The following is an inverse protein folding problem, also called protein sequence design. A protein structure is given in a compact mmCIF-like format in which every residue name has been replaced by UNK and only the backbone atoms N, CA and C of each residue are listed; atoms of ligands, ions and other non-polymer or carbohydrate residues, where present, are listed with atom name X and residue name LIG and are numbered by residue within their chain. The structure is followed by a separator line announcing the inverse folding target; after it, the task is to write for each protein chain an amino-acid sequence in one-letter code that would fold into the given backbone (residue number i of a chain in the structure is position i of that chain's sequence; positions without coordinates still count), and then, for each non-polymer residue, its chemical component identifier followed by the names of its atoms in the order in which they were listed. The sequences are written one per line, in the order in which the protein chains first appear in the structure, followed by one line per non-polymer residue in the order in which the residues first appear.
data_IF_297959921319
#
_entry.id   IF_297959921319
#
_cell.length_a   1.000
_cell.length_b   1.000
_cell.length_c   1.000
_cell.angle_alpha   90.00
_cell.angle_beta   90.00
_cell.angle_gamma   90.00
#
_symmetry.space_group_name_H-M   'P 1'
#
loop_
_entity.id
_entity.type
_entity.pdbx_description
1 polymer ?
#
# COMPACT_ATOMS: atom_id res chain seq x y z
N UNK A 1 16.13 -25.13 -30.26
CA UNK A 1 14.66 -24.22 -30.53
C UNK A 1 15.47 -22.56 -29.60
N UNK A 2 15.98 -21.94 -30.03
CA UNK A 2 16.49 -20.74 -29.63
C UNK A 2 15.99 -20.17 -28.31
N UNK A 3 16.77 -19.82 -27.45
CA UNK A 3 16.45 -19.20 -26.16
C UNK A 3 16.76 -17.98 -26.47
N UNK A 4 15.73 -17.31 -26.44
CA UNK A 4 15.37 -16.34 -27.16
C UNK A 4 16.35 -15.09 -25.91
N UNK A 5 17.71 -14.06 -26.42
CA UNK A 5 18.59 -13.32 -25.47
C UNK A 5 16.85 -12.43 -24.91
N UNK A 6 17.42 -13.01 -23.69
CA UNK A 6 17.01 -11.62 -22.37
C UNK A 6 17.44 -10.58 -23.08
N UNK A 7 17.13 -9.77 -23.58
CA UNK A 7 17.71 -8.29 -23.33
C UNK A 7 18.54 -7.98 -21.99
N UNK A 8 19.88 -7.85 -21.77
CA UNK A 8 21.04 -7.73 -20.71
C UNK A 8 20.35 -6.63 -20.15
N UNK A 9 19.44 -6.06 -19.56
CA UNK A 9 19.52 -5.24 -18.77
C UNK A 9 20.84 -4.34 -18.35
N UNK A 10 21.37 -3.22 -18.35
CA UNK A 10 22.73 -3.13 -17.95
C UNK A 10 22.64 -3.18 -16.42
N UNK A 11 22.71 -3.14 -15.81
CA UNK A 11 22.07 -3.59 -13.84
C UNK A 11 23.35 -2.49 -13.09
N UNK A 12 24.07 -2.01 -13.99
CA UNK A 12 25.30 -1.10 -13.51
C UNK A 12 24.18 0.32 -13.38
N UNK A 13 24.85 0.89 -12.32
CA UNK A 13 24.64 2.61 -12.48
C UNK A 13 25.12 3.42 -12.82
N UNK A 14 24.81 3.95 -13.84
CA UNK A 14 25.20 4.57 -14.76
C UNK A 14 24.78 5.77 -14.33
N UNK A 15 26.04 7.53 -14.54
CA UNK A 15 25.81 8.98 -13.87
C UNK A 15 24.54 9.01 -14.40
N UNK A 16 24.01 9.02 -15.70
CA UNK A 16 22.61 9.34 -16.04
C UNK A 16 21.26 9.03 -15.28
N UNK A 17 21.48 8.17 -14.67
CA UNK A 17 20.11 6.93 -13.79
C UNK A 17 20.48 7.67 -12.58
N UNK A 18 21.92 7.66 -12.10
CA UNK A 18 21.95 7.93 -10.95
C UNK A 18 21.54 9.94 -10.52
N UNK A 19 21.44 10.57 -11.60
CA UNK A 19 21.35 11.64 -11.69
C UNK A 19 20.22 12.26 -11.53
N UNK A 20 19.65 11.00 -12.35
CA UNK A 20 17.39 11.24 -12.94
C UNK A 20 17.18 10.83 -10.99
N UNK A 21 17.74 9.97 -10.85
CA UNK A 21 17.34 9.30 -9.59
C UNK A 21 17.09 9.92 -8.88
N UNK A 22 18.52 10.18 -8.15
CA UNK A 22 18.36 11.75 -7.42
C UNK A 22 17.46 12.90 -7.69
N UNK A 23 16.97 13.36 -8.94
CA UNK A 23 16.03 13.97 -9.15
C UNK A 23 15.18 14.06 -9.00
N UNK A 24 14.51 12.64 -8.81
CA UNK A 24 12.79 11.55 -9.08
C UNK A 24 12.88 11.78 -7.82
N UNK A 25 13.97 11.52 -6.74
CA UNK A 25 13.68 11.05 -4.86
C UNK A 25 13.80 12.76 -4.31
N UNK A 26 14.14 13.83 -5.12
CA UNK A 26 14.03 15.12 -4.64
C UNK A 26 12.57 15.61 -4.91
N UNK A 27 12.39 15.44 -6.27
CA UNK A 27 11.07 16.20 -6.44
C UNK A 27 10.10 15.50 -5.57
N UNK A 28 9.73 13.86 -5.11
CA UNK A 28 8.78 13.26 -4.48
C UNK A 28 8.97 13.79 -2.72
N UNK A 29 10.16 13.96 -2.64
CA UNK A 29 10.29 14.28 -1.49
C UNK A 29 10.17 15.87 -0.92
N UNK A 30 9.98 17.00 -2.04
CA UNK A 30 9.76 17.93 -1.89
C UNK A 30 8.22 18.02 -1.79
N UNK A 31 7.33 17.65 -3.01
CA UNK A 31 6.16 17.55 -3.73
C UNK A 31 5.46 16.89 -1.98
N UNK A 32 5.88 15.58 -1.44
CA UNK A 32 5.47 15.04 -0.59
C UNK A 32 5.26 15.82 0.77
N UNK A 33 6.55 16.39 1.53
CA UNK A 33 6.59 17.50 2.31
C UNK A 33 4.85 18.63 2.40
N UNK A 34 5.44 19.22 0.60
CA UNK A 34 4.07 20.44 0.73
C UNK A 34 3.05 19.87 0.97
N UNK A 35 2.84 18.57 -0.11
CA UNK A 35 1.60 18.26 -0.24
C UNK A 35 0.98 17.76 1.03
N UNK A 36 1.67 17.36 2.01
CA UNK A 36 1.21 16.61 3.54
C UNK A 36 0.69 17.97 4.36
N UNK A 37 1.99 19.18 4.22
CA UNK A 37 1.63 20.52 5.31
C UNK A 37 0.54 21.48 4.86
N UNK A 38 0.38 21.37 3.52
CA UNK A 38 -0.93 22.43 3.02
C UNK A 38 -2.09 21.59 2.61
N UNK A 39 -2.13 20.35 1.94
CA UNK A 39 -3.25 19.92 1.65
C UNK A 39 -3.74 18.68 2.38
N UNK A 40 -2.74 17.84 3.24
CA UNK A 40 -2.66 16.92 4.17
C UNK A 40 -3.40 17.49 5.62
N UNK A 41 -2.81 18.78 5.87
CA UNK A 41 -2.99 18.92 7.08
C UNK A 41 -4.33 19.47 7.75
N UNK A 42 -4.73 20.44 6.13
CA UNK A 42 -6.28 20.80 5.90
C UNK A 42 -7.20 19.76 5.83
N UNK A 43 -7.13 19.01 4.95
CA UNK A 43 -7.97 17.94 5.42
C UNK A 43 -8.25 16.79 5.88
N UNK A 44 -7.11 16.42 6.24
CA UNK A 44 -7.36 15.66 7.80
C UNK A 44 -7.48 15.98 8.88
N UNK A 45 -7.47 17.59 8.81
CA UNK A 45 -7.66 18.09 10.65
C UNK A 45 -8.66 18.90 10.31
N UNK A 46 -8.59 20.01 9.16
CA UNK A 46 -9.49 21.28 9.30
C UNK A 46 -10.95 20.39 9.15
N UNK A 47 -10.85 20.11 7.90
CA UNK A 47 -11.99 19.49 6.86
C UNK A 47 -12.94 18.47 7.57
N UNK A 48 -11.98 17.18 8.34
CA UNK A 48 -12.61 16.38 9.75
C UNK A 48 -13.58 16.68 10.71
N UNK A 49 -12.95 17.86 11.44
CA UNK A 49 -14.36 18.75 12.31
C UNK A 49 -15.63 18.56 11.77
N UNK A 50 -15.91 19.21 10.49
CA UNK A 50 -17.02 19.22 10.08
C UNK A 50 -17.42 17.69 9.36
N UNK A 51 -16.84 16.91 8.82
CA UNK A 51 -17.03 15.21 8.14
C UNK A 51 -16.17 14.51 7.70
N UNK A 52 -16.09 13.14 8.57
CA UNK A 52 -14.97 12.21 8.00
C UNK A 52 -15.23 11.96 6.70
N UNK A 53 -16.37 12.06 6.05
CA UNK A 53 -16.64 11.33 4.69
C UNK A 53 -15.75 12.47 3.78
N UNK A 54 -16.41 13.82 4.10
CA UNK A 54 -14.95 14.69 2.57
C UNK A 54 -13.84 15.08 3.01
N UNK A 55 -13.29 14.99 4.43
CA UNK A 55 -11.66 14.53 4.89
C UNK A 55 -11.12 13.40 4.40
N UNK A 56 -12.10 11.84 4.29
CA UNK A 56 -11.35 11.20 3.64
C UNK A 56 -11.07 11.29 1.95
N UNK A 57 -12.20 11.89 1.31
CA UNK A 57 -12.60 12.51 0.49
C UNK A 57 -11.01 13.06 -0.41
N UNK A 58 -10.96 14.55 0.41
CA UNK A 58 -10.40 15.13 0.40
C UNK A 58 -8.88 14.86 0.22
N UNK A 59 -8.39 14.08 1.50
CA UNK A 59 -7.00 13.25 1.42
C UNK A 59 -6.92 12.47 0.38
N UNK A 60 -7.38 11.62 0.09
CA UNK A 60 -7.31 10.61 -0.92
C UNK A 60 -7.26 11.56 -2.57
N UNK A 61 -8.10 12.65 -2.69
CA UNK A 61 -7.55 13.21 -3.90
C UNK A 61 -6.16 13.33 -3.96
N UNK A 62 -5.98 14.61 -2.59
CA UNK A 62 -4.46 14.96 -2.68
C UNK A 62 -3.60 13.61 -2.96
N UNK A 63 -3.73 12.87 -1.72
CA UNK A 63 -2.90 12.03 -1.67
C UNK A 63 -2.61 10.82 -2.83
N UNK A 64 -3.73 10.25 -3.35
CA UNK A 64 -3.77 9.59 -4.26
C UNK A 64 -3.15 10.28 -5.93
N UNK A 65 -3.19 11.34 -5.93
CA UNK A 65 -2.70 12.12 -6.92
C UNK A 65 -0.90 12.16 -6.43
N UNK A 66 -0.57 12.24 -5.39
CA UNK A 66 0.98 12.16 -5.18
C UNK A 66 1.64 10.59 -5.21
N UNK A 67 0.78 9.90 -4.91
CA UNK A 67 0.96 8.72 -4.78
C UNK A 67 1.18 7.85 -6.24
N UNK A 68 0.23 8.47 -7.06
CA UNK A 68 0.24 8.31 -9.13
C UNK A 68 1.66 8.74 -9.70
N UNK A 69 2.68 9.34 -8.63
CA UNK A 69 3.87 9.33 -9.43
C UNK A 69 4.76 7.86 -8.91
N UNK A 70 4.37 7.36 -8.55
CA UNK A 70 5.67 6.33 -8.07
C UNK A 70 5.07 5.08 -9.23
N UNK A 71 3.54 4.90 -9.56
CA UNK A 71 3.71 3.91 -10.79
C UNK A 71 3.96 4.44 -12.19
N UNK A 72 3.63 6.08 -12.46
CA UNK A 72 4.73 6.37 -13.02
C UNK A 72 5.84 6.70 -13.24
N UNK A 73 6.82 6.65 -12.11
CA UNK A 73 8.31 6.36 -11.95
C UNK A 73 8.47 5.08 -12.38
N UNK A 74 7.88 4.27 -11.78
CA UNK A 74 8.02 2.39 -12.35
C UNK A 74 7.66 2.26 -13.64
N UNK A 75 6.84 2.28 -14.56
CA UNK A 75 6.14 2.22 -15.22
C UNK A 75 6.92 2.86 -16.72
N UNK A 76 6.44 4.06 -16.31
CA UNK A 76 6.84 5.44 -17.12
C UNK A 76 8.34 5.86 -17.52
N UNK A 77 8.91 5.95 -16.58
CA UNK A 77 10.35 6.27 -16.17
C UNK A 77 11.53 5.31 -16.36
N UNK A 78 11.15 4.04 -15.47
CA UNK A 78 11.79 3.27 -15.39
C UNK A 78 11.39 1.66 -16.14
N UNK A 79 10.10 1.65 -16.88
CA UNK A 79 9.98 1.13 -17.73
C UNK A 79 9.62 -0.28 -17.17
N UNK A 80 9.61 -0.36 -15.79
CA UNK A 80 9.04 -1.79 -15.14
C UNK A 80 7.76 -2.01 -15.80
N UNK A 81 8.02 -3.35 -16.51
CA UNK A 81 6.77 -3.90 -16.71
C UNK A 81 5.83 -4.67 -15.83
N UNK A 82 4.37 -3.84 -15.55
CA UNK A 82 3.56 -4.75 -14.76
C UNK A 82 2.69 -5.44 -15.41
N UNK A 83 3.29 -6.90 -15.12
CA UNK A 83 2.44 -7.97 -16.11
C UNK A 83 1.12 -7.91 -14.47
N UNK A 84 -0.36 -8.03 -15.13
CA UNK A 84 -1.41 -8.44 -14.22
C UNK A 84 -1.60 -9.81 -14.87
N UNK A 85 -2.49 -10.94 -13.76
CA UNK A 85 -2.62 -12.43 -14.29
C UNK A 85 -3.80 -12.45 -13.19
N UNK A 86 -4.67 -13.98 -13.95
CA UNK A 86 -5.85 -14.17 -12.69
C UNK A 86 -7.27 -14.10 -13.27
N UNK A 87 -7.49 -12.94 -12.29
CA UNK A 87 -9.35 -12.49 -12.60
C UNK A 87 -8.94 -11.06 -12.94
N UNK A 88 -9.80 -10.65 -13.95
CA UNK A 88 -10.00 -9.49 -13.68
C UNK A 88 -11.20 -8.72 -12.58
N UNK A 89 -10.47 -7.72 -12.02
CA UNK A 89 -11.19 -7.15 -10.63
C UNK A 89 -12.01 -6.04 -10.92
N UNK A 90 -13.47 -5.88 -10.35
CA UNK A 90 -14.05 -4.65 -10.81
C UNK A 90 -13.27 -3.29 -10.04
N UNK A 91 -13.84 -2.39 -10.72
CA UNK A 91 -13.31 -0.90 -10.56
C UNK A 91 -13.82 -0.65 -9.49
N UNK A 92 -13.49 0.27 -8.52
CA UNK A 92 -14.36 0.74 -7.13
C UNK A 92 -14.76 -0.21 -6.13
N UNK A 93 -14.15 -1.38 -6.13
CA UNK A 93 -14.66 -1.55 -4.64
C UNK A 93 -14.00 -1.81 -3.37
N UNK A 94 -14.84 -1.63 -2.52
CA UNK A 94 -14.06 -1.85 -0.92
C UNK A 94 -13.53 -3.07 -1.01
N UNK A 95 -12.55 -3.46 -0.99
CA UNK A 95 -11.59 -4.58 -0.26
C UNK A 95 -10.59 -4.81 0.99
N UNK A 96 -10.85 -6.03 1.08
CA UNK A 96 -9.63 -6.27 1.78
C UNK A 96 -8.80 -6.81 1.11
N UNK A 97 -7.61 -6.42 0.81
CA UNK A 97 -6.32 -6.73 0.04
C UNK A 97 -5.55 -7.59 0.98
N UNK A 98 -4.78 -9.12 0.75
CA UNK A 98 -3.68 -9.68 0.94
C UNK A 98 -2.98 -10.17 0.01
N UNK A 99 -0.98 -9.97 0.27
CA UNK A 99 -0.22 -10.44 -0.77
C UNK A 99 0.58 -11.32 0.45
N UNK A 100 1.34 -11.84 -0.27
CA UNK A 100 2.12 -12.45 0.14
C UNK A 100 3.34 -10.97 -0.09
N UNK A 101 5.16 -11.58 0.81
CA UNK A 101 5.30 -10.59 1.22
C UNK A 101 6.73 -10.55 1.25
N UNK A 102 7.62 -10.46 -0.02
CA UNK A 102 8.58 -10.51 -0.25
C UNK A 102 10.19 -9.46 -0.30
N UNK A 103 9.51 -8.42 -0.30
CA UNK A 103 10.23 -6.68 -0.20
C UNK A 103 9.51 -5.58 0.43
N UNK A 104 10.67 -5.41 0.79
CA UNK A 104 10.18 -3.68 1.68
C UNK A 104 9.53 -2.77 0.86
N UNK A 105 9.20 -3.67 -0.40
CA UNK A 105 8.88 -2.07 -1.64
C UNK A 105 7.24 -2.83 -2.29
N UNK A 106 7.05 -4.25 -1.69
CA UNK A 106 5.77 -4.93 -2.56
C UNK A 106 4.63 -3.94 -2.23
N UNK A 107 4.07 -3.53 -1.29
CA UNK A 107 3.59 -2.56 -0.54
C UNK A 107 3.47 -1.14 -1.87
N UNK A 108 4.39 -1.03 -2.38
CA UNK A 108 4.22 0.14 -3.22
C UNK A 108 3.80 -0.22 -4.82
N UNK A 109 3.54 -2.02 -4.76
CA UNK A 109 3.15 -2.08 -6.42
C UNK A 109 1.72 -2.64 -6.63
N UNK A 110 1.08 -2.67 -4.79
CA UNK A 110 0.11 -2.40 -5.08
C UNK A 110 -0.83 -1.14 -5.64
N UNK A 111 0.29 -0.06 -5.71
CA UNK A 111 -0.60 1.08 -6.39
C UNK A 111 -0.45 1.02 -7.69
N UNK A 112 0.07 0.35 -8.67
CA UNK A 112 -0.17 -0.07 -10.05
C UNK A 112 -1.76 -0.73 -10.52
N UNK A 113 -1.93 -1.73 -9.50
CA UNK A 113 -3.01 -2.34 -9.06
C UNK A 113 -4.31 -1.29 -9.14
N UNK A 114 -4.44 -0.57 -8.31
CA UNK A 114 -5.40 0.51 -6.94
C UNK A 114 -5.14 1.56 -8.33
N UNK A 115 -4.14 2.55 -9.04
CA UNK A 115 -4.71 3.16 -10.11
C UNK A 115 -5.58 3.25 -10.81
N UNK A 116 -5.13 1.84 -11.23
CA UNK A 116 -6.04 1.28 -12.37
C UNK A 116 -7.64 1.32 -12.24
N UNK A 117 -8.04 0.60 -10.90
CA UNK A 117 -9.36 0.61 -10.35
C UNK A 117 -9.62 1.87 -9.30
N UNK A 118 -8.96 2.66 -9.92
CA UNK A 118 -9.37 4.36 -9.14
C UNK A 118 -9.74 4.33 -7.89
N UNK A 119 -8.57 3.28 -7.08
CA UNK A 119 -8.92 3.46 -5.37
C UNK A 119 -7.51 3.84 -5.17
N UNK A 120 -6.52 4.18 -5.75
CA UNK A 120 -4.98 4.27 -5.16
C UNK A 120 -5.32 5.46 -4.30
N UNK A 121 -6.05 6.69 -3.99
CA UNK A 121 -6.19 7.54 -3.03
C UNK A 121 -7.11 6.96 -1.43
N UNK A 122 -7.71 5.43 -1.40
CA UNK A 122 -8.33 4.87 -0.79
C UNK A 122 -7.14 3.97 -0.13
N UNK A 123 -6.53 3.35 -0.63
CA UNK A 123 -5.57 2.13 -0.15
C UNK A 123 -5.01 2.65 1.45
N UNK A 124 -4.97 1.87 2.22
CA UNK A 124 -4.87 1.99 3.80
C UNK A 124 -4.39 0.75 3.66
N UNK A 125 -2.87 0.86 5.27
CA UNK A 125 -2.15 -0.52 5.42
C UNK A 125 -2.12 -0.64 6.65
N UNK A 126 -2.39 -2.42 7.69
CA UNK A 126 -1.97 -2.45 8.72
C UNK A 126 -0.15 -2.70 8.68
N UNK A 127 0.40 -2.14 9.59
CA UNK A 127 1.97 -1.57 9.25
C UNK A 127 2.76 -1.91 10.65
N UNK A 128 3.84 -1.66 10.90
CA UNK A 128 4.18 -1.93 12.13
C UNK A 128 4.24 -0.51 12.80
N UNK A 129 4.31 -0.31 14.09
CA UNK A 129 4.34 0.92 14.72
C UNK A 129 5.64 1.42 15.04
N UNK A 130 6.70 0.85 14.47
CA UNK A 130 7.65 1.30 14.60
C UNK A 130 7.68 2.76 13.45
N UNK A 131 7.34 2.28 12.24
CA UNK A 131 7.50 2.80 10.95
C UNK A 131 6.58 4.29 11.68
N UNK A 132 5.98 4.41 11.86
CA UNK A 132 5.04 5.81 12.61
C UNK A 132 5.81 7.00 13.04
N UNK A 133 7.09 6.09 13.41
CA UNK A 133 8.40 7.26 14.12
C UNK A 133 9.19 7.68 12.80
N UNK A 134 9.58 7.29 11.91
CA UNK A 134 9.85 8.10 10.29
C UNK A 134 9.70 9.73 10.48
N UNK A 135 9.97 10.43 10.31
CA UNK A 135 10.15 11.69 9.85
C UNK A 135 9.29 11.90 8.16
N UNK A 136 8.31 13.09 8.48
CA UNK A 136 7.11 12.99 7.58
C UNK A 136 6.43 11.63 6.93
N UNK A 137 6.45 10.47 6.70
CA UNK A 137 6.17 9.30 6.58
C UNK A 137 5.07 8.97 7.73
N UNK A 138 5.58 9.19 8.65
CA UNK A 138 4.73 8.93 9.86
C UNK A 138 3.42 9.68 10.13
N UNK A 139 3.58 10.83 9.63
CA UNK A 139 2.67 11.92 9.56
C UNK A 139 1.68 11.91 8.44
N UNK A 140 2.00 11.25 7.05
CA UNK A 140 1.62 10.26 6.33
C UNK A 140 0.40 9.49 6.14
N UNK A 141 1.27 8.39 7.01
CA UNK A 141 0.52 7.41 7.78
C UNK A 141 -0.66 7.50 8.53
N UNK A 142 -0.47 8.51 9.18
CA UNK A 142 -1.42 8.71 10.27
C UNK A 142 -2.83 9.30 9.75
N UNK A 143 -2.49 10.84 8.47
CA UNK A 143 -3.24 11.50 7.94
C UNK A 143 -4.04 10.06 6.87
N UNK A 144 -3.31 9.42 6.80
CA UNK A 144 -4.24 8.01 5.69
C UNK A 144 -4.81 6.81 6.14
N UNK A 145 -4.63 7.10 7.68
CA UNK A 145 -5.72 6.44 8.86
C UNK A 145 -4.73 4.76 8.48
N UNK A 146 -3.39 4.82 7.90
CA UNK A 146 -2.92 3.49 8.54
C UNK A 146 -3.08 3.05 9.53
N UNK A 147 -3.21 1.81 9.88
CA UNK A 147 -2.90 1.23 10.93
C UNK A 147 -2.03 0.33 12.00
N UNK A 148 -1.52 0.99 12.73
CA UNK A 148 -0.55 0.66 13.11
C UNK A 148 -0.38 -0.47 14.43
N UNK A 149 0.47 -1.68 14.29
CA UNK A 149 0.54 -2.57 14.72
C UNK A 149 1.57 -3.09 15.65
N UNK A 150 1.76 -3.33 17.45
CA UNK A 150 3.09 -3.46 17.52
C UNK A 150 3.57 -5.11 17.47
N UNK A 151 2.81 -6.11 16.78
CA UNK A 151 2.39 -7.65 16.52
C UNK A 151 2.30 -8.07 17.85
N UNK A 152 2.05 -7.46 18.75
CA UNK A 152 1.30 -8.17 19.89
C UNK A 152 0.28 -8.02 19.86
N UNK A 153 -0.88 -9.16 20.09
CA UNK A 153 -2.37 -9.33 20.26
C UNK A 153 -2.68 -8.36 21.02
N UNK A 154 -2.57 -8.62 22.29
CA UNK A 154 -2.95 -8.22 23.77
C UNK A 154 -2.90 -6.41 23.25
N UNK A 155 -1.61 -5.94 22.85
CA UNK A 155 -1.61 -4.30 22.70
C UNK A 155 -2.70 -3.97 21.25
N UNK A 156 -2.60 -4.67 20.16
CA UNK A 156 -3.18 -4.11 19.12
C UNK A 156 -4.75 -4.73 18.49
N UNK A 157 -5.28 -5.43 19.25
CA UNK A 157 -6.70 -5.59 19.53
C UNK A 157 -7.58 -4.30 19.30
N UNK A 158 -7.55 -3.97 20.47
CA UNK A 158 -8.12 -2.67 20.70
C UNK A 158 -8.30 -1.35 20.05
N UNK A 159 -6.83 -1.05 19.65
CA UNK A 159 -6.52 -0.47 18.58
C UNK A 159 -6.82 -1.12 16.85
N UNK A 160 -6.70 -2.06 16.19
CA UNK A 160 -7.70 -2.60 15.13
C UNK A 160 -8.96 -2.38 15.17
N UNK A 161 -9.55 -2.76 16.59
CA UNK A 161 -11.11 -2.56 16.40
C UNK A 161 -11.74 -1.71 16.23
N UNK A 162 -10.91 -0.19 16.80
CA UNK A 162 -11.67 0.76 17.19
C UNK A 162 -11.06 1.34 15.53
N UNK A 163 -10.41 1.37 14.92
CA UNK A 163 -9.93 1.55 13.49
C UNK A 163 -10.56 1.04 12.21
N UNK A 164 -10.86 -0.36 12.67
CA UNK A 164 -11.80 -1.06 11.61
C UNK A 164 -13.34 -0.80 11.84
N UNK A 165 -13.81 -0.27 13.24
CA UNK A 165 -14.97 0.60 13.15
C UNK A 165 -15.02 1.66 12.57
N UNK A 166 -14.62 2.65 12.27
CA UNK A 166 -14.27 4.04 11.67
C UNK A 166 -14.34 3.31 9.79
N UNK A 167 -13.93 2.52 9.20
CA UNK A 167 -14.36 2.06 8.11
C UNK A 167 -15.58 1.28 7.56
N UNK A 168 -16.51 1.14 8.73
CA UNK A 168 -17.68 0.36 8.39
C UNK A 168 -18.48 0.97 7.20
N UNK A 169 -18.52 1.76 7.13
CA UNK A 169 -19.51 3.28 6.58
C UNK A 169 -19.03 2.91 4.98
N UNK A 170 -20.40 1.76 4.39
CA UNK A 170 -20.13 1.79 2.65
C UNK A 170 -20.02 2.84 1.65
N UNK A 171 -20.51 3.74 1.73
CA UNK A 171 -20.41 5.20 1.72
C UNK A 171 -18.51 5.53 0.98
N UNK A 172 -17.80 5.01 1.95
CA UNK A 172 -16.87 5.53 2.22
C UNK A 172 -15.45 4.64 1.56
N UNK A 173 -14.99 4.57 0.08
CA UNK A 173 -14.40 3.42 -0.39
C UNK A 173 -12.94 3.26 0.29
N UNK A 174 -13.18 2.20 0.50
CA UNK A 174 -11.22 1.19 1.07
C UNK A 174 -10.98 0.25 -0.05
N UNK A 175 -9.74 0.47 0.05
CA UNK A 175 -8.77 -0.57 -0.02
C UNK A 175 -7.78 -1.42 1.14
N UNK A 176 -7.93 -1.91 1.95
CA UNK A 176 -7.12 -2.39 3.23
C UNK A 176 -6.26 -3.19 2.96
N UNK A 177 -5.05 -3.26 2.82
CA UNK A 177 -3.66 -3.98 2.52
C UNK A 177 -3.21 -4.32 3.72
N UNK A 178 -3.09 -6.04 3.82
CA UNK A 178 -2.66 -6.86 5.13
C UNK A 178 -1.69 -7.65 4.01
N UNK A 179 -0.41 -7.67 4.72
CA UNK A 179 0.07 -8.98 4.34
C UNK A 179 0.92 -9.95 6.29
N UNK A 180 -0.19 -11.36 5.45
CA UNK A 180 -0.72 -12.05 7.03
C UNK A 180 1.00 -12.65 7.51
N UNK A 181 2.13 -12.57 6.28
CA UNK A 181 3.52 -12.89 6.62
C UNK A 181 3.43 -12.22 8.11
N UNK A 182 3.57 -10.97 8.27
CA UNK A 182 4.09 -10.32 9.14
C UNK A 182 5.22 -9.43 9.06
N UNK A 183 6.28 -10.00 8.01
CA UNK A 183 7.38 -9.35 7.75
C UNK A 183 7.71 -10.35 6.05
N UNK A 184 8.51 -9.28 5.60
CA UNK A 184 9.18 -9.62 4.56
C UNK A 184 10.15 -10.78 4.66
N UNK A 185 9.99 -11.61 3.62
CA UNK A 185 10.51 -12.87 2.93
C UNK A 185 12.63 -13.09 3.39
N UNK A 186 12.51 -13.55 3.88
CA UNK A 186 13.95 -13.82 4.08
C UNK A 186 14.18 -15.47 4.01
N UNK A 187 15.54 -15.90 3.15
CA UNK A 187 15.37 -17.73 3.19
C UNK A 187 15.83 -17.73 4.57
N UNK A 188 16.49 -17.32 5.71
CA UNK A 188 16.90 -17.50 6.72
C UNK A 188 14.95 -17.59 7.94
N UNK A 189 14.15 -16.61 7.68
CA UNK A 189 13.29 -16.61 8.26
C UNK A 189 12.40 -17.99 7.74
N UNK A 190 12.17 -18.03 6.29
CA UNK A 190 11.63 -19.31 5.51
C UNK A 190 11.86 -20.44 6.58
N UNK A 191 13.48 -20.51 6.85
CA UNK A 191 13.95 -22.16 7.34
C UNK A 191 13.81 -21.87 8.67
N UNK A 192 13.20 -20.68 9.59
CA UNK A 192 12.55 -21.29 11.13
C UNK A 192 11.05 -20.90 11.14
N UNK A 193 10.49 -20.42 9.84
CA UNK A 193 8.77 -20.73 9.23
C UNK A 193 8.63 -22.47 9.30
N UNK A 194 9.84 -22.65 8.57
CA UNK A 194 10.04 -24.38 8.21
C UNK A 194 9.31 -25.32 9.40
N UNK A 195 10.66 -24.77 10.35
CA UNK A 195 10.61 -25.59 11.51
C UNK A 195 9.86 -25.34 12.28
N UNK A 196 9.62 -23.89 12.72
CA UNK A 196 8.02 -24.04 13.46
C UNK A 196 6.73 -25.05 12.73
N UNK A 197 6.38 -24.92 12.21
CA UNK A 197 5.74 -25.86 10.70
C UNK A 197 5.66 -26.95 10.71
N UNK A 198 6.63 -27.58 11.26
CA UNK A 198 7.48 -29.24 11.36
C UNK A 198 6.81 -29.09 13.02
N UNK A 199 7.33 -28.80 14.15
CA UNK A 199 6.90 -28.64 15.24
C UNK A 199 5.58 -28.56 15.86
N UNK A 200 4.62 -27.86 15.16
CA UNK A 200 2.98 -27.36 14.82
C UNK A 200 2.28 -28.35 14.32
N UNK A 201 3.13 -29.42 13.04
CA UNK A 201 2.20 -30.47 12.02
C UNK A 201 1.20 -29.25 10.66
N UNK A 202 1.94 -28.28 11.30
CA UNK A 202 1.83 -27.38 9.68
C UNK A 202 2.39 -27.59 8.77
N UNK A 203 1.71 -27.05 7.20
CA UNK A 203 2.25 -27.16 5.56
C UNK A 203 3.64 -26.61 6.04
N UNK A 204 4.77 -27.24 5.59
CA UNK A 204 5.83 -26.43 4.91
C UNK A 204 6.24 -26.00 4.12
N UNK A 205 6.12 -24.44 4.05
CA UNK A 205 6.12 -23.65 3.09
C UNK A 205 7.51 -23.14 2.35
N UNK A 206 7.90 -23.28 1.24
CA UNK A 206 8.94 -22.80 0.30
C UNK A 206 9.29 -21.41 0.05
N UNK A 207 8.31 -20.81 -0.04
CA UNK A 207 8.24 -19.44 -1.63
C UNK A 207 7.11 -18.31 -0.34
N UNK A 208 6.73 -18.81 0.71
CA UNK A 208 6.40 -17.88 1.99
C UNK A 208 6.44 -18.29 3.14
N UNK A 209 6.24 -17.11 3.76
CA UNK A 209 6.10 -17.91 5.17
C UNK A 209 4.51 -18.01 5.97
N UNK A 210 4.87 -18.83 7.06
CA UNK A 210 3.44 -18.99 7.83
C UNK A 210 2.23 -17.58 7.78
N UNK A 211 0.81 -17.19 7.45
CA UNK A 211 0.60 -16.26 7.65
C UNK A 211 -0.42 -16.35 9.36
N UNK A 212 0.04 -14.91 9.39
CA UNK A 212 -0.56 -14.86 11.06
C UNK A 212 -1.98 -14.80 10.80
N UNK A 213 -2.54 -15.01 11.67
CA UNK A 213 -4.45 -15.20 11.11
C UNK A 213 -5.18 -14.39 11.98
N UNK A 214 -4.99 -14.26 13.16
CA UNK A 214 -5.72 -13.37 14.01
C UNK A 214 -6.26 -12.10 13.00
N UNK A 215 -5.17 -11.18 12.75
CA UNK A 215 -5.38 -9.59 12.39
C UNK A 215 -6.32 -9.59 10.88
N UNK A 216 -6.43 -10.72 10.29
CA UNK A 216 -6.56 -11.21 9.34
C UNK A 216 -7.77 -11.75 9.72
N UNK A 217 -8.32 -12.19 10.27
CA UNK A 217 -9.90 -12.96 11.21
C UNK A 217 -10.44 -11.37 11.39
N UNK A 218 -9.96 -10.67 12.09
CA UNK A 218 -10.27 -9.34 12.98
C UNK A 218 -10.98 -8.34 11.59
N UNK A 219 -10.24 -8.24 10.28
CA UNK A 219 -10.52 -7.53 9.36
C UNK A 219 -11.47 -8.12 8.76
N UNK A 220 -11.45 -9.13 8.62
CA UNK A 220 -12.98 -10.38 7.78
C UNK A 220 -13.96 -9.94 8.73
N UNK A 221 -13.93 -10.03 10.27
CA UNK A 221 -14.75 -10.38 11.27
C UNK A 221 -15.58 -8.60 10.74
N UNK A 222 -15.10 -7.64 11.31
CA UNK A 222 -15.35 -6.07 11.14
C UNK A 222 -16.01 -5.62 9.91
N UNK A 223 -15.16 -5.84 9.09
CA UNK A 223 -15.35 -5.28 7.78
C UNK A 223 -16.78 -5.85 7.20
N UNK A 224 -16.65 -6.64 7.38
CA UNK A 224 -17.49 -8.40 6.60
C UNK A 224 -18.90 -7.78 5.79
N UNK A 225 -20.06 -6.86 6.46
CA UNK A 225 -20.99 -6.09 5.99
C UNK A 225 -20.61 -4.87 5.20
N UNK A 226 -19.82 -4.32 4.70
CA UNK A 226 -19.34 -3.64 4.38
C UNK A 226 -18.30 -3.48 3.39
N UNK A 227 -17.42 -4.72 3.16
CA UNK A 227 -16.70 -5.20 1.58
C UNK A 227 -17.05 -6.14 1.06
N UNK A 228 -17.23 -5.56 -0.68
CA UNK A 228 -17.72 -6.25 -2.07
C UNK A 228 -16.56 -7.52 -1.93
N UNK A 229 -15.37 -7.80 -1.75
CA UNK A 229 -14.26 -9.05 -1.66
C UNK A 229 -13.27 -8.99 -0.95
N UNK A 230 -12.89 -9.89 -0.85
CA UNK A 230 -11.55 -10.28 -0.42
C UNK A 230 -10.36 -10.65 -1.61
N UNK A 231 -9.74 -9.40 -1.89
CA UNK A 231 -8.64 -10.06 -3.00
C UNK A 231 -7.17 -10.57 -2.77
N UNK A 232 -7.01 -11.51 -3.00
CA UNK A 232 -6.19 -12.48 -3.04
C UNK A 232 -4.84 -11.80 -3.90
N UNK A 233 -4.06 -11.47 -3.70
CA UNK A 233 -3.01 -10.93 -4.54
C UNK A 233 -1.27 -11.72 -4.19
N UNK A 234 -1.02 -12.25 -5.35
CA UNK A 234 0.69 -12.88 -5.34
C UNK A 234 1.63 -12.47 -6.32
N UNK A 235 2.59 -11.30 -5.60
CA UNK A 235 3.75 -10.81 -6.22
C UNK A 235 4.87 -11.55 -6.20
N UNK A 236 5.04 -11.44 -7.60
CA UNK A 236 6.00 -12.30 -8.36
C UNK A 236 7.61 -11.34 -9.02
N UNK A 237 8.32 -11.56 -8.72
CA UNK A 237 9.65 -10.29 -9.64
C UNK A 237 10.22 -11.50 -10.32
N UNK A 238 10.45 -11.20 -11.52
CA UNK A 238 11.03 -11.47 -12.41
C UNK A 238 13.09 -11.42 -11.85
N UNK A 239 13.94 -12.10 -12.20
CA UNK A 239 15.51 -11.85 -11.91
C UNK A 239 15.41 -11.43 -10.35
N UNK A 240 15.05 -10.82 -10.06
CA UNK A 240 15.45 -10.02 -8.48
C UNK A 240 14.59 -9.79 -7.98
N UNK A 241 14.47 -9.62 -6.80
CA UNK A 241 13.50 -8.85 -5.93
C UNK A 241 14.06 -7.04 -5.56
N UNK A 242 13.37 -6.35 -6.05
CA UNK A 242 13.62 -4.57 -5.96
C UNK A 242 14.01 -4.79 -4.58
N UNK A 243 15.13 -3.69 -4.32
CA UNK A 243 14.87 -2.80 -2.99
C UNK A 243 14.67 -0.78 -2.98
N UNK A 244 13.83 -0.38 -2.45
CA UNK A 244 13.70 0.93 -2.40
C UNK A 244 14.48 1.59 -3.41
N UNK A 245 15.80 1.71 -3.47
CA UNK A 245 16.57 2.23 -4.21
C UNK A 245 16.93 1.78 -5.66
N UNK A 246 16.68 0.10 -5.98
CA UNK A 246 16.58 -0.24 -6.93
C UNK A 246 15.39 0.73 -8.25
N UNK A 247 13.88 0.71 -7.35
CA UNK A 247 12.87 1.67 -7.59
C UNK A 247 13.45 2.75 -8.05
N UNK A 248 14.12 3.47 -7.23
CA UNK A 248 14.48 4.70 -7.29
C UNK A 248 15.09 5.36 -8.76
N UNK A 249 16.24 4.60 -8.93
CA UNK A 249 17.29 4.70 -10.01
C UNK A 249 17.16 3.37 -10.97
N UNK A 250 15.93 3.22 -11.25
CA UNK A 250 15.55 2.55 -11.63
C UNK A 250 16.39 1.31 -12.66
N UNK A 251 16.90 0.37 -11.30
CA UNK A 251 17.65 -1.06 -11.80
C UNK A 251 16.73 -1.64 -11.65
N UNK A 252 16.12 -2.25 -10.74
CA UNK A 252 15.01 -3.05 -10.72
C UNK A 252 13.75 -2.72 -10.13
N UNK A 253 12.86 -3.50 -10.25
CA UNK A 253 12.52 -4.78 -11.14
C UNK A 253 12.36 -4.60 -12.68
N UNK A 254 12.91 -5.35 -13.67
CA UNK A 254 12.32 -5.27 -14.79
C UNK A 254 10.77 -5.50 -15.16
N UNK A 255 10.44 -6.84 -14.34
CA UNK A 255 8.85 -7.28 -14.55
C UNK A 255 8.76 -7.62 -13.32
N UNK A 256 7.50 -7.07 -13.08
CA UNK A 256 6.80 -7.77 -12.01
C UNK A 256 5.57 -7.91 -12.08
N UNK A 257 4.88 -9.04 -12.19
CA UNK A 257 3.83 -10.28 -12.01
C UNK A 257 3.27 -10.06 -10.63
N UNK A 258 1.38 -9.84 -11.27
CA UNK A 258 1.16 -9.60 -9.97
C UNK A 258 -0.39 -10.46 -9.81
N UNK A 259 -0.86 -11.83 -9.91
CA UNK A 259 -1.53 -12.58 -9.94
C UNK A 259 -2.99 -12.10 -8.56
N UNK A 260 -3.86 -12.05 -9.61
CA UNK A 260 -4.83 -11.60 -8.25
C UNK A 260 -5.95 -12.82 -8.56
N UNK A 261 -6.92 -12.94 -7.46
CA UNK A 261 -8.06 -13.87 -7.68
C UNK A 261 -8.74 -12.96 -6.54
N UNK A 262 -10.32 -13.14 -6.81
CA UNK A 262 -11.47 -12.12 -6.14
C UNK A 262 -11.96 -13.05 -5.43
N UNK A 263 -11.98 -13.11 -4.21
CA UNK A 263 -13.07 -13.79 -3.27
C UNK A 263 -14.18 -13.40 -2.64
N UNK A 264 -15.50 -13.73 -3.04
CA UNK A 264 -16.69 -13.47 -2.36
C UNK A 264 -16.58 -13.51 -1.02
N UNK A 265 -17.08 -12.55 -0.37
CA UNK A 265 -17.39 -12.74 1.36
C UNK A 265 -17.92 -14.33 2.00
N UNK A 266 -18.90 -14.84 1.14
CA UNK A 266 -19.78 -15.47 1.83
C UNK A 266 -18.99 -17.19 1.28
N UNK A 267 -17.46 -16.87 0.65
CA UNK A 267 -16.53 -18.62 0.25
C UNK A 267 -15.53 -18.42 1.51
N UNK A 268 -15.47 -17.07 2.51
CA UNK A 268 -14.84 -16.77 3.77
C UNK A 268 -15.48 -17.74 4.34
N UNK A 269 -15.45 -18.39 5.50
CA UNK A 269 -16.02 -18.90 7.08
C UNK A 269 -15.84 -17.63 7.74
N UNK A 270 -16.76 -18.01 9.04
CA UNK A 270 -17.15 -16.84 10.13
C UNK A 270 -16.32 -16.99 11.46
N UNK A 271 -16.16 -18.22 11.79
CA UNK A 271 -15.24 -18.55 13.01
C UNK A 271 -13.85 -18.91 12.75
N UNK A 272 -13.41 -18.11 13.75
CA UNK A 272 -11.68 -18.24 14.08
C UNK A 272 -10.96 -19.13 13.39
N UNK A 273 -11.05 -20.31 13.55
CA UNK A 273 -10.35 -21.43 13.82
C UNK A 273 -10.56 -21.71 12.03
N UNK A 274 -11.89 -21.55 11.60
CA UNK A 274 -12.03 -21.94 10.44
C UNK A 274 -11.22 -21.09 9.62
N UNK A 275 -11.31 -19.60 9.81
CA UNK A 275 -10.66 -18.55 8.90
C UNK A 275 -9.22 -18.40 9.22
N UNK A 276 -8.93 -19.13 10.49
CA UNK A 276 -7.20 -19.81 10.20
C UNK A 276 -6.89 -20.99 9.22
N UNK A 277 -7.55 -22.10 9.07
CA UNK A 277 -7.57 -23.04 8.55
C UNK A 277 -7.68 -22.34 6.99
N UNK A 278 -8.68 -21.31 6.28
CA UNK A 278 -8.63 -20.96 5.13
C UNK A 278 -7.45 -19.86 4.68
N UNK A 279 -7.15 -19.51 5.60
CA UNK A 279 -5.87 -18.54 5.60
C UNK A 279 -4.59 -19.17 5.27
N UNK A 280 -4.43 -20.37 5.80
CA UNK A 280 -3.51 -21.42 5.87
C UNK A 280 -3.13 -21.89 4.37
N UNK A 281 -4.77 -22.69 4.02
CA UNK A 281 -5.02 -22.81 2.63
C UNK A 281 -4.48 -22.38 1.26
N UNK A 282 -4.91 -20.57 1.64
CA UNK A 282 -4.88 -19.71 0.61
C UNK A 282 -3.26 -19.41 0.36
N UNK A 283 -2.56 -19.42 1.52
CA UNK A 283 -1.21 -19.07 1.31
C UNK A 283 -0.53 -20.50 0.83
N UNK A 284 -0.53 -21.96 0.86
CA UNK A 284 -0.76 -23.29 0.58
C UNK A 284 -0.61 -23.18 -1.08
N UNK A 285 -1.85 -22.71 -1.41
CA UNK A 285 -1.95 -22.32 -2.52
C UNK A 285 -1.15 -20.96 -3.43
N UNK A 286 -0.57 -20.26 -3.04
CA UNK A 286 -0.09 -19.20 -3.09
C UNK A 286 1.80 -19.55 -3.27
N UNK A 287 2.21 -20.55 -2.43
CA UNK A 287 3.57 -21.35 -2.36
C UNK A 287 3.80 -21.68 -3.50
N UNK A 288 2.26 -22.69 -4.03
CA UNK A 288 2.57 -23.42 -5.07
C UNK A 288 2.38 -22.71 -6.57
N UNK A 289 2.12 -21.38 -6.32
CA UNK A 289 1.58 -20.32 -7.69
C UNK A 289 2.94 -20.08 -7.79
N UNK A 290 4.24 -19.66 -6.67
CA UNK A 290 5.14 -18.86 -6.77
C UNK A 290 6.14 -20.19 -7.22
N UNK A 291 6.18 -21.06 -6.72
CA UNK A 291 6.92 -22.37 -7.25
C UNK A 291 7.18 -22.09 -8.79
N UNK A 292 5.47 -22.46 -9.03
CA UNK A 292 5.46 -22.08 -10.90
C UNK A 292 5.86 -21.37 -11.52
N UNK A 293 5.65 -20.27 -10.51
CA UNK A 293 6.10 -19.23 -11.12
C UNK A 293 7.62 -18.60 -11.18
N UNK A 294 8.84 -19.21 -10.23
CA UNK A 294 10.34 -19.52 -10.31
C UNK A 294 10.56 -20.67 -11.25
N UNK A 295 9.49 -21.36 -11.25
CA UNK A 295 10.12 -22.64 -12.94
C UNK A 295 9.45 -21.81 -14.32
N UNK A 296 9.11 -20.98 -14.75
CA UNK A 296 7.79 -20.68 -15.27
C UNK A 296 8.12 -19.01 -16.17
N UNK A 297 8.88 -18.33 -14.83
CA UNK A 297 9.01 -17.21 -15.13
C UNK A 297 7.79 -16.33 -15.57
N UNK A 298 6.17 -16.57 -15.46
CA UNK A 298 5.11 -15.75 -15.56
C UNK A 298 4.15 -16.78 -14.71
N UNK A 299 3.21 -16.05 -14.51
CA UNK A 299 1.67 -16.48 -13.87
C UNK A 299 0.62 -16.81 -14.83
N UNK A 300 -0.17 -17.91 -14.51
CA UNK A 300 -0.98 -18.34 -15.90
C UNK A 300 -2.23 -17.19 -15.79
N UNK A 301 -2.95 -16.72 -16.82
CA UNK A 301 -3.83 -16.16 -17.65
C UNK A 301 -3.61 -14.69 -17.54
N UNK A 302 -2.27 -13.94 -18.08
CA UNK A 302 -1.98 -12.71 -18.55
C UNK A 302 -2.78 -11.84 -18.82
N UNK A 303 -2.52 -10.70 -18.95
CA UNK A 303 -2.95 -9.61 -19.62
C UNK A 303 -3.97 -9.35 -18.80
N UNK A 304 -4.53 -9.40 -17.66
CA UNK A 304 -5.99 -9.36 -17.26
C UNK A 304 -6.49 -7.54 -16.95
N UNK A 305 -5.49 -6.60 -16.89
CA UNK A 305 -5.47 -5.56 -16.74
C UNK A 305 -4.66 -4.65 -17.91
N UNK A 306 -5.16 -3.35 -18.29
CA UNK A 306 -4.78 -2.63 -19.17
C UNK A 306 -3.51 -1.80 -18.74
N UNK A 307 -2.63 -1.25 -19.55
CA UNK A 307 -1.99 -0.72 -19.11
C UNK A 307 -2.22 0.92 -18.14
N UNK A 308 -0.93 1.31 -17.52
CA UNK A 308 -1.21 2.34 -16.98
C UNK A 308 -1.35 3.71 -17.71
N UNK A 309 -2.47 4.45 -17.76
CA UNK A 309 -3.22 5.71 -18.60
C UNK A 309 -2.12 6.48 -18.04
N UNK A 310 -1.23 7.24 -19.22
CA UNK A 310 -0.17 8.04 -19.19
C UNK A 310 -0.97 9.43 -18.98
N UNK A 311 -1.96 9.59 -19.35
CA UNK A 311 -3.12 10.79 -19.56
C UNK A 311 -3.23 11.16 -18.18
N UNK A 312 -3.81 10.49 -17.26
CA UNK A 312 -4.08 10.45 -15.94
C UNK A 312 -2.87 10.50 -15.06
N UNK A 313 -2.13 9.89 -15.20
CA UNK A 313 -0.61 10.47 -14.90
C UNK A 313 0.10 11.44 -14.60
N UNK A 314 -0.09 11.85 -16.03
CA UNK A 314 0.06 13.52 -16.50
C UNK A 314 -0.07 14.11 -15.85
N UNK A 315 -2.12 14.04 -15.85
CA UNK A 315 -2.61 15.54 -15.27
C UNK A 315 -2.21 15.52 -13.67
N UNK A 316 -2.25 13.77 -12.69
CA UNK A 316 -1.78 14.26 -11.39
C UNK A 316 -0.57 14.39 -11.20
N UNK A 317 0.66 14.38 -12.13
CA UNK A 317 1.89 15.14 -11.59
C UNK A 317 1.55 16.33 -12.17
N UNK A 318 1.29 16.78 -13.24
CA UNK A 318 0.60 18.43 -12.99
C UNK A 318 0.22 18.94 -12.25
N UNK A 319 -0.92 18.16 -11.58
CA UNK A 319 -1.63 19.02 -10.40
C UNK A 319 -0.17 19.11 -8.95
N UNK A 320 0.16 17.86 -8.89
CA UNK A 320 1.31 18.09 -7.69
C UNK A 320 2.34 19.06 -7.82
N UNK A 321 3.09 19.19 -8.76
CA UNK A 321 4.14 19.98 -9.05
C UNK A 321 3.42 21.36 -9.25
N UNK A 322 2.34 21.80 -9.48
CA UNK A 322 1.50 23.46 -9.66
C UNK A 322 0.95 23.77 -8.29
N UNK A 323 0.50 22.78 -7.59
CA UNK A 323 0.46 22.86 -6.35
C UNK A 323 1.78 23.11 -5.33
N UNK A 324 2.35 22.19 -5.86
CA UNK A 324 3.73 22.18 -4.89
C UNK A 324 4.39 23.71 -5.22
N UNK A 325 4.47 24.06 -6.38
CA UNK A 325 5.05 25.55 -6.77
C UNK A 325 4.49 26.05 -6.03
N UNK A 326 3.35 26.55 -5.98
CA UNK A 326 2.26 27.32 -5.41
C UNK A 326 2.53 27.66 -3.60
N UNK A 327 2.46 26.06 -3.40
CA UNK A 327 2.48 26.27 -2.04
C UNK A 327 3.80 26.70 -1.28
N UNK A 328 5.13 26.66 -2.37
CA UNK A 328 6.63 26.71 -2.00
C UNK A 328 7.06 28.30 -2.23
N UNK A 329 6.11 28.59 -3.36
CA UNK A 329 6.36 30.21 -3.36
C UNK A 329 5.35 31.26 -2.16
N UNK A 330 3.96 30.63 -1.76
CA UNK A 330 3.77 31.07 -0.54
C UNK A 330 4.77 31.35 0.60
N UNK A 331 5.24 29.81 0.24
CA UNK A 331 6.09 29.49 2.19
C UNK A 331 7.34 30.57 1.82
N UNK A 332 7.75 30.65 0.69
CA UNK A 332 9.55 31.16 0.96
C UNK A 332 8.85 32.97 0.12
N UNK A 333 7.97 33.42 -0.67
CA UNK A 333 7.97 34.27 -1.29
C UNK A 333 6.84 35.67 -0.87
N UNK A 334 5.56 35.05 -0.53
CA UNK A 334 4.90 35.80 0.24
C UNK A 334 4.61 36.66 1.57
N UNK A 335 4.10 35.73 2.84
CA UNK A 335 4.08 36.38 3.94
C UNK A 335 4.77 35.71 4.74
N UNK A 336 5.10 35.95 6.10
CA UNK A 336 5.88 35.25 6.90
C UNK A 336 4.64 34.92 7.97
N UNK A 337 3.71 35.05 7.41
CA UNK A 337 2.48 34.51 7.93
C UNK A 337 2.38 32.70 7.63
N UNK A 338 3.09 32.67 6.31
CA UNK A 338 3.01 31.18 5.50
C UNK A 338 4.30 30.45 6.09
N UNK A 339 5.39 31.09 6.66
CA UNK A 339 6.53 30.36 7.39
C UNK A 339 5.78 30.14 8.76
N UNK A 340 5.25 30.53 9.64
CA UNK A 340 4.79 30.62 10.62
C UNK A 340 3.66 29.65 10.59
N UNK A 341 2.70 29.08 9.64
CA UNK A 341 2.17 28.39 9.15
C UNK A 341 2.42 26.63 9.17
N UNK A 342 3.48 26.82 8.03
CA UNK A 342 4.46 25.61 7.98
C UNK A 342 4.67 24.87 9.02
N UNK A 343 5.34 25.99 10.15
CA UNK A 343 6.19 25.81 11.60
C UNK A 343 5.27 24.87 12.50
N UNK A 344 3.73 25.94 12.20
CA UNK A 344 2.64 25.30 13.37
C UNK A 344 2.16 23.77 12.55
N UNK A 345 1.64 23.71 11.02
CA UNK A 345 1.51 22.60 10.90
C UNK A 345 2.31 21.74 11.07
N UNK A 346 3.30 21.51 11.08
CA UNK A 346 4.38 20.64 11.43
C UNK A 346 4.78 20.04 13.12
N UNK A 347 4.31 21.25 13.56
CA UNK A 347 4.64 20.46 15.07
C UNK A 347 3.33 20.33 15.55
N UNK A 348 2.38 20.74 15.32
CA UNK A 348 0.54 19.97 15.26
C UNK A 348 1.03 18.69 15.17
N UNK A 349 1.39 18.28 13.16
CA UNK A 349 1.50 16.62 12.76
C UNK A 349 2.42 15.80 13.34
N UNK A 350 3.43 16.53 13.86
CA UNK A 350 4.25 15.63 15.02
C UNK A 350 3.61 15.19 16.42
N UNK A 351 2.54 16.00 16.82
CA UNK A 351 2.16 15.98 17.97
C UNK A 351 1.12 15.13 17.73
N UNK A 352 -0.11 15.19 17.12
CA UNK A 352 -1.09 14.50 16.90
C UNK A 352 -0.73 12.67 16.23
N UNK A 353 0.45 12.83 15.42
CA UNK A 353 1.21 11.53 14.97
C UNK A 353 1.84 10.79 16.27
N UNK A 354 2.37 11.32 16.99
CA UNK A 354 3.12 10.89 18.26
C UNK A 354 2.31 10.46 19.35
N UNK A 355 0.83 10.92 19.25
CA UNK A 355 -0.18 10.82 20.21
C UNK A 355 -1.45 10.17 19.76
N UNK A 356 -1.09 9.70 18.30
CA UNK A 356 -2.19 8.83 17.63
C UNK A 356 -3.49 9.69 18.21
N UNK A 357 -4.01 11.09 17.87
CA UNK A 357 -4.80 11.67 17.75
C UNK A 357 -5.72 12.19 16.67
N UNK A 358 -6.82 11.79 16.29
CA UNK A 358 -7.37 12.15 15.32
C UNK A 358 -8.55 13.24 15.66
N UNK A 359 -8.76 14.36 14.76
CA UNK A 359 -9.76 15.23 14.94
C UNK A 359 -11.22 14.11 14.54
N UNK A 360 -12.20 14.54 15.72
CA UNK A 360 -13.48 13.81 15.56
C UNK A 360 -14.50 14.78 15.34
N UNK A 361 -15.61 14.63 13.91
CA UNK A 361 -16.28 15.80 14.28
C UNK A 361 -17.24 16.32 15.61
N UNK A 362 -17.34 17.88 15.16
CA UNK A 362 -18.12 18.62 16.32
C UNK A 362 -19.56 18.05 16.34
N UNK A 363 -20.14 17.86 15.46
CA UNK A 363 -22.35 17.40 14.92
C UNK A 363 -22.06 16.23 14.27
N UNK A 364 -22.38 15.27 15.16
CA UNK A 364 -22.65 13.94 15.28
C UNK A 364 -21.46 13.00 15.12
N UNK A 365 -21.70 12.09 16.06
CA UNK A 365 -22.12 10.19 15.53
C UNK A 365 -23.55 10.01 15.82
N UNK A 366 -24.74 10.23 15.33
CA UNK A 366 -25.32 9.56 14.34
C UNK A 366 -24.86 8.23 14.71
N UNK A 367 -24.80 7.34 15.00
CA UNK A 367 -24.88 5.77 15.47
C UNK A 367 -25.77 5.23 14.11
N UNK A 368 -25.50 5.70 12.78
CA UNK A 368 -26.65 4.36 12.12
C UNK A 368 -26.00 3.03 12.06
N UNK A 369 -27.47 2.31 12.58
CA UNK A 369 -27.37 1.07 13.24
C UNK A 369 -26.75 0.30 11.95
#
# INVERSE_FOLDING_TARGET
MEVKDVETRDHTLSPARLFRGLLCLLVLLLTAFMMLVYYGFISAIFVRVFSIHYSRKATSFFFGSWLALWPFLFEKINKTKVIFSGEMVPARERVLLIANHRTEVDWMYLWDLAIRKGQLGYIKYILKSSLMKLPVFGWAFHILEFISVERKWEADESTMHQMLSSFKDYHDPLWLALFPEGTDFTEQKCIQSQKHAAEKGLPILENVLLPKTKGFHLCVQDLRKSLDAVYDVTIGYKHRCPSLLDNVFGLEPSEVHIHIQRIPLHHIPTTENQVANWLMNTFTLKNQLLDKFHSQGHFPQEGTEGDLSTLNCLVSITTVILLTTISTYLTFFSSIWFKIYVSLACSFLAYVTHFNIRPMPFFGHRKSY
#
